data_IF_681508649700
#
_entry.id   IF_681508649700
#
_cell.length_a   1.000
_cell.length_b   1.000
_cell.length_c   1.000
_cell.angle_alpha   90.00
_cell.angle_beta   90.00
_cell.angle_gamma   90.00
#
_symmetry.space_group_name_H-M   'P 1'
#
loop_
_entity.id
_entity.type
_entity.pdbx_description
1 polymer ?
#
# COMPACT_ATOMS: atom_id res chain seq x y z
N UNK A 1 99.07 -39.80 -22.01
CA UNK A 1 99.26 -39.70 -23.59
C UNK A 1 97.85 -38.67 -23.38
N UNK A 2 98.35 -36.72 -23.87
CA UNK A 2 97.65 -35.72 -25.21
C UNK A 2 96.52 -35.88 -23.67
N UNK A 3 96.70 -34.32 -22.84
CA UNK A 3 96.21 -32.77 -22.85
C UNK A 3 94.64 -32.33 -24.10
N UNK A 4 94.22 -31.26 -23.42
CA UNK A 4 93.35 -30.40 -22.52
C UNK A 4 92.50 -29.80 -22.96
N UNK A 5 91.92 -28.70 -21.44
CA UNK A 5 90.76 -28.13 -22.09
C UNK A 5 89.67 -28.04 -22.42
N UNK A 6 88.38 -26.91 -22.04
CA UNK A 6 88.04 -25.67 -21.51
C UNK A 6 87.02 -25.38 -20.89
N UNK A 7 87.10 -24.55 -19.93
CA UNK A 7 85.73 -23.76 -19.23
C UNK A 7 84.68 -23.17 -20.08
N UNK A 8 83.52 -23.03 -20.10
CA UNK A 8 82.71 -22.32 -20.03
C UNK A 8 81.61 -21.87 -18.94
N UNK A 9 81.57 -21.22 -18.23
CA UNK A 9 80.32 -21.00 -17.40
C UNK A 9 79.06 -19.86 -18.11
N UNK A 10 77.79 -20.59 -18.08
CA UNK A 10 76.35 -19.90 -18.34
C UNK A 10 75.85 -19.58 -17.07
N UNK A 11 75.63 -17.99 -17.20
CA UNK A 11 74.78 -17.51 -16.44
C UNK A 11 72.66 -17.71 -16.49
N UNK A 12 72.49 -18.26 -15.79
CA UNK A 12 70.84 -18.41 -16.09
C UNK A 12 70.44 -17.14 -15.68
N UNK A 13 69.72 -16.19 -16.22
CA UNK A 13 69.11 -15.08 -15.77
C UNK A 13 67.65 -15.37 -15.34
N UNK A 14 67.22 -15.36 -14.51
CA UNK A 14 65.79 -15.57 -13.54
C UNK A 14 65.35 -13.80 -14.70
N UNK A 15 64.09 -14.24 -15.70
CA UNK A 15 63.62 -13.81 -16.02
C UNK A 15 61.89 -13.77 -15.12
N UNK A 16 62.00 -12.11 -13.99
CA UNK A 16 60.49 -11.75 -13.46
C UNK A 16 59.33 -11.28 -14.50
N UNK A 17 58.39 -12.44 -14.96
CA UNK A 17 57.42 -11.63 -15.55
C UNK A 17 56.21 -11.04 -14.38
N UNK A 18 56.49 -9.86 -14.61
CA UNK A 18 55.30 -9.07 -14.33
C UNK A 18 54.11 -9.17 -15.18
N UNK A 19 53.37 -9.78 -14.76
CA UNK A 19 51.93 -9.48 -15.26
C UNK A 19 51.09 -8.41 -14.62
N UNK A 20 51.02 -7.64 -15.26
CA UNK A 20 49.67 -6.34 -15.19
C UNK A 20 48.72 -6.84 -15.05
N UNK A 21 48.00 -7.02 -13.78
CA UNK A 21 46.74 -7.11 -13.67
C UNK A 21 45.60 -5.61 -14.01
N UNK A 22 45.26 -5.47 -15.30
CA UNK A 22 44.40 -4.80 -15.75
C UNK A 22 43.09 -5.08 -14.62
N UNK A 23 42.89 -4.47 -13.46
CA UNK A 23 41.69 -4.59 -13.14
C UNK A 23 40.51 -3.73 -13.09
N UNK A 24 39.99 -4.56 -14.55
CA UNK A 24 38.73 -4.19 -14.86
C UNK A 24 38.09 -3.78 -13.80
N UNK A 25 37.57 -2.69 -13.42
CA UNK A 25 36.93 -1.67 -12.48
C UNK A 25 35.47 -1.53 -13.00
N UNK A 26 34.55 -3.02 -13.59
CA UNK A 26 33.13 -2.74 -13.61
C UNK A 26 32.49 -2.13 -12.54
N UNK A 27 32.17 -0.96 -12.96
CA UNK A 27 31.24 0.19 -12.38
C UNK A 27 30.51 -0.97 -12.00
N UNK A 28 30.11 -1.69 -10.70
CA UNK A 28 28.68 -2.36 -9.81
C UNK A 28 27.48 -1.64 -10.54
N UNK A 29 26.59 -1.97 -11.30
CA UNK A 29 25.52 -1.82 -12.20
C UNK A 29 24.83 -1.47 -10.93
N UNK A 30 24.00 -0.11 -10.19
CA UNK A 30 23.71 -0.13 -9.53
C UNK A 30 22.08 -0.96 -10.03
N UNK A 31 21.89 -1.99 -9.04
CA UNK A 31 20.97 -3.20 -9.37
C UNK A 31 19.23 -2.62 -8.57
N UNK A 32 18.85 -2.54 -9.79
CA UNK A 32 17.29 -1.78 -9.27
C UNK A 32 16.58 -2.95 -8.23
N UNK A 33 15.86 -2.21 -7.44
CA UNK A 33 14.74 -2.43 -6.72
C UNK A 33 13.23 -2.53 -7.47
N UNK A 34 12.52 -3.09 -7.17
CA UNK A 34 11.38 -3.12 -7.59
C UNK A 34 9.85 -3.70 -6.79
N UNK A 35 9.00 -3.10 -6.68
CA UNK A 35 8.13 -3.83 -5.72
C UNK A 35 6.47 -3.30 -6.25
N UNK A 36 5.15 -4.25 -5.63
CA UNK A 36 3.81 -3.80 -6.15
C UNK A 36 3.47 -2.95 -4.62
N UNK A 37 2.82 -1.75 -4.70
CA UNK A 37 1.86 -1.45 -3.61
C UNK A 37 0.21 -1.75 -3.71
N UNK A 38 -0.59 -2.26 -3.06
CA UNK A 38 -1.92 -2.49 -3.46
C UNK A 38 -2.91 -2.53 -2.22
N UNK A 39 -3.63 -1.82 -1.81
CA UNK A 39 -5.02 -1.77 -0.97
C UNK A 39 -6.35 -2.54 -1.18
N UNK A 40 -7.46 -2.47 -0.30
CA UNK A 40 -8.34 -2.48 -0.45
C UNK A 40 -8.76 -3.43 -1.37
N UNK A 41 -8.04 -4.61 -0.93
CA UNK A 41 -7.90 -5.93 -2.30
C UNK A 41 -8.90 -7.44 -2.06
N UNK A 42 -9.59 -7.45 -1.20
CA UNK A 42 -10.36 -8.62 -0.89
C UNK A 42 -11.87 -8.61 -1.05
N UNK A 43 -12.40 -7.88 -1.92
CA UNK A 43 -13.76 -7.97 -2.39
C UNK A 43 -14.12 -9.27 -3.51
N UNK A 44 -14.91 -10.00 -2.42
CA UNK A 44 -15.45 -11.53 -3.54
C UNK A 44 -16.89 -11.12 -3.25
N UNK A 45 -17.30 -11.47 -4.50
CA UNK A 45 -18.97 -11.84 -4.57
C UNK A 45 -19.73 -12.78 -3.38
N UNK A 46 -19.39 -13.87 -3.24
CA UNK A 46 -20.22 -14.60 -2.17
C UNK A 46 -19.94 -14.16 -0.98
N UNK A 47 -19.49 -12.61 -0.12
CA UNK A 47 -19.06 -12.38 0.84
C UNK A 47 -19.96 -11.33 0.55
N UNK A 48 -20.87 -11.04 1.49
CA UNK A 48 -21.45 -9.74 1.12
C UNK A 48 -22.40 -9.40 2.61
N UNK A 49 -22.76 -8.24 2.71
CA UNK A 49 -23.16 -7.44 4.42
C UNK A 49 -24.98 -8.33 3.97
N UNK A 50 -24.94 -8.68 5.38
CA UNK A 50 -25.98 -9.14 5.64
C UNK A 50 -27.11 -8.26 5.47
N UNK A 51 -27.32 -6.94 5.52
CA UNK A 51 -28.66 -6.31 4.76
C UNK A 51 -28.77 -6.16 3.20
N UNK A 52 -27.89 -6.37 1.94
CA UNK A 52 -27.83 -6.88 1.08
C UNK A 52 -28.67 -8.06 0.70
N UNK A 53 -28.20 -9.57 1.13
CA UNK A 53 -28.77 -10.60 1.17
C UNK A 53 -30.74 -10.39 1.97
N UNK A 54 -30.72 -9.43 2.64
CA UNK A 54 -32.24 -9.14 3.09
C UNK A 54 -33.05 -7.78 2.04
N UNK A 55 -32.24 -7.19 1.58
CA UNK A 55 -33.09 -6.24 0.59
C UNK A 55 -31.94 -5.66 -0.11
N UNK A 56 -32.00 -6.97 -1.33
CA UNK A 56 -31.32 -6.76 -2.82
C UNK A 56 -31.82 -5.47 -3.07
N UNK A 57 -30.67 -4.86 -4.15
CA UNK A 57 -31.01 -3.85 -5.40
C UNK A 57 -31.52 -4.59 -6.86
N UNK A 58 -32.96 -5.21 -6.45
CA UNK A 58 -33.46 -5.54 -8.07
C UNK A 58 -33.14 -4.81 -9.28
N UNK A 59 -33.04 -3.82 -9.27
CA UNK A 59 -33.30 -2.90 -10.49
C UNK A 59 -31.63 -1.89 -10.39
N UNK A 60 -31.45 -1.86 -11.92
CA UNK A 60 -30.14 -0.64 -11.64
C UNK A 60 -30.23 0.62 -10.90
N UNK A 61 -31.98 1.29 -11.16
CA UNK A 61 -33.05 2.08 -11.07
C UNK A 61 -32.59 2.21 -9.54
N UNK A 62 -33.05 1.13 -8.95
CA UNK A 62 -32.77 1.38 -7.05
C UNK A 62 -31.31 1.23 -6.80
N UNK A 63 -30.34 0.82 -7.46
CA UNK A 63 -29.23 0.95 -7.07
C UNK A 63 -28.62 2.46 -7.48
N UNK A 64 -29.06 3.25 -8.53
CA UNK A 64 -28.40 3.99 -8.60
C UNK A 64 -29.31 5.35 -7.81
N UNK A 65 -30.70 5.08 -7.76
CA UNK A 65 -30.93 6.11 -6.20
C UNK A 65 -30.06 6.11 -5.42
N UNK A 66 -30.10 4.91 -4.56
CA UNK A 66 -29.58 5.04 -3.14
C UNK A 66 -28.04 5.64 -3.15
N UNK A 67 -27.04 5.30 -4.65
CA UNK A 67 -26.00 5.67 -4.87
C UNK A 67 -25.98 7.39 -5.10
N UNK A 68 -27.09 7.74 -5.49
CA UNK A 68 -27.66 9.40 -5.98
C UNK A 68 -27.63 9.82 -4.35
N UNK A 69 -28.00 9.19 -3.89
CA UNK A 69 -28.88 9.93 -2.26
C UNK A 69 -27.10 9.60 -1.18
N UNK A 70 -26.56 9.15 -1.47
CA UNK A 70 -24.58 9.04 -0.90
C UNK A 70 -24.16 9.94 -1.32
N UNK A 71 -24.02 10.13 -2.67
CA UNK A 71 -23.39 11.10 -3.43
C UNK A 71 -24.30 12.48 -3.10
N UNK A 72 -24.88 12.66 -2.59
CA UNK A 72 -25.84 14.34 -2.33
C UNK A 72 -25.28 14.41 -0.66
N UNK A 73 -25.21 13.43 -0.07
CA UNK A 73 -24.60 14.00 1.19
C UNK A 73 -23.48 13.98 1.37
N UNK A 74 -22.65 13.35 0.95
CA UNK A 74 -20.96 13.37 0.64
C UNK A 74 -21.25 15.09 0.06
N UNK A 75 -22.04 15.93 -0.34
CA UNK A 75 -21.76 17.05 -0.83
C UNK A 75 -21.36 17.07 -2.29
N UNK A 76 -20.88 15.88 -3.04
CA UNK A 76 -20.46 15.74 -4.14
C UNK A 76 -20.63 16.61 -5.18
N UNK A 77 -20.23 16.94 -6.51
CA UNK A 77 -20.69 17.64 -7.38
C UNK A 77 -21.74 16.51 -8.32
N UNK A 78 -23.14 17.02 -8.39
CA UNK A 78 -23.69 16.27 -9.30
C UNK A 78 -23.36 16.20 -10.75
N UNK A 79 -22.82 16.94 -11.09
CA UNK A 79 -22.11 16.41 -12.94
C UNK A 79 -21.31 15.65 -12.93
N UNK A 80 -20.67 15.31 -11.76
CA UNK A 80 -19.69 14.69 -11.47
C UNK A 80 -19.90 13.32 -11.67
N UNK A 81 -21.10 12.66 -11.32
CA UNK A 81 -21.83 11.34 -10.91
C UNK A 81 -21.34 10.40 -11.89
N UNK A 82 -21.00 9.25 -11.74
CA UNK A 82 -20.80 8.18 -12.06
C UNK A 82 -21.00 6.80 -10.98
N UNK A 83 -21.65 5.94 -11.74
CA UNK A 83 -22.13 4.72 -11.14
C UNK A 83 -20.40 3.65 -10.91
N UNK A 84 -20.64 2.85 -10.06
CA UNK A 84 -19.72 2.19 -9.55
C UNK A 84 -19.97 1.08 -11.09
N UNK A 85 -18.50 0.16 -11.08
CA UNK A 85 -18.70 -1.31 -12.40
C UNK A 85 -20.18 -2.05 -11.55
N UNK A 86 -20.82 -2.83 -11.81
CA UNK A 86 -22.07 -2.95 -11.01
C UNK A 86 -21.95 -4.65 -11.70
N UNK A 87 -22.10 -5.89 -11.03
CA UNK A 87 -22.65 -6.89 -11.11
C UNK A 87 -23.55 -7.57 -10.24
N UNK A 88 -24.69 -8.34 -11.30
CA UNK A 88 -25.65 -8.85 -10.47
C UNK A 88 -25.55 -10.39 -9.87
N UNK A 89 -26.00 -10.50 -8.78
CA UNK A 89 -25.47 -11.46 -7.93
C UNK A 89 -26.64 -12.79 -7.95
N UNK A 90 -26.80 -13.70 -8.82
CA UNK A 90 -27.95 -14.15 -9.26
C UNK A 90 -28.83 -15.13 -8.39
N UNK A 91 -27.77 -15.63 -6.97
CA UNK A 91 -28.51 -16.06 -5.63
C UNK A 91 -29.17 -15.09 -5.13
N UNK A 92 -28.73 -14.33 -5.07
CA UNK A 92 -28.85 -12.97 -3.85
C UNK A 92 -30.26 -11.95 -4.88
N UNK A 93 -30.08 -12.19 -6.15
CA UNK A 93 -31.17 -11.82 -7.04
C UNK A 93 -31.28 -10.14 -7.11
N UNK A 94 -30.15 -9.38 -7.39
CA UNK A 94 -29.70 -8.18 -7.09
C UNK A 94 -28.15 -7.60 -7.82
N UNK A 95 -28.18 -6.13 -7.76
CA UNK A 95 -26.82 -5.58 -7.89
C UNK A 95 -25.96 -5.37 -6.53
N UNK A 96 -24.58 -5.34 -7.01
CA UNK A 96 -23.81 -5.76 -5.90
C UNK A 96 -22.78 -4.70 -6.88
N UNK A 97 -21.70 -3.92 -6.02
CA UNK A 97 -20.18 -3.61 -6.94
C UNK A 97 -19.56 -4.79 -7.48
N UNK A 98 -19.30 -5.06 -8.85
CA UNK A 98 -18.19 -5.41 -9.76
C UNK A 98 -16.94 -5.26 -8.51
N UNK A 99 -16.46 -7.20 -8.47
CA UNK A 99 -14.96 -6.82 -7.69
C UNK A 99 -13.82 -6.38 -9.13
N UNK A 100 -13.27 -5.65 -8.83
CA UNK A 100 -11.48 -5.73 -9.22
C UNK A 100 -10.96 -6.73 -8.52
N UNK A 101 -10.85 -7.26 -7.46
CA UNK A 101 -9.81 -8.41 -7.01
C UNK A 101 -9.15 -9.06 -8.15
N UNK A 102 -9.97 -9.91 -8.82
CA UNK A 102 -9.02 -10.93 -9.52
C UNK A 102 -8.60 -10.12 -11.45
N UNK A 103 -9.24 -8.86 -11.90
CA UNK A 103 -8.49 -8.39 -12.92
C UNK A 103 -7.25 -7.42 -12.28
N UNK A 104 -7.20 -6.97 -10.96
CA UNK A 104 -6.21 -6.41 -10.77
C UNK A 104 -4.83 -7.14 -10.26
N UNK A 105 -4.97 -8.19 -9.51
CA UNK A 105 -4.52 -9.78 -9.35
C UNK A 105 -3.68 -9.66 -10.81
N UNK A 106 -4.77 -10.31 -11.61
CA UNK A 106 -4.43 -10.66 -13.10
C UNK A 106 -3.00 -9.99 -13.91
N UNK A 107 -3.74 -8.42 -13.58
CA UNK A 107 -2.83 -7.27 -14.49
C UNK A 107 -1.67 -7.03 -13.77
N UNK A 108 -1.47 -6.81 -12.13
CA UNK A 108 -0.52 -7.54 -11.42
C UNK A 108 0.81 -8.42 -12.18
N UNK A 109 -0.03 -9.58 -12.53
CA UNK A 109 1.16 -10.67 -12.80
C UNK A 109 1.48 -10.45 -14.41
N UNK A 110 0.26 -9.96 -15.59
CA UNK A 110 0.97 -9.48 -16.93
C UNK A 110 1.55 -7.87 -16.64
N UNK A 111 1.58 -7.13 -15.89
CA UNK A 111 2.64 -5.86 -16.04
C UNK A 111 4.25 -6.72 -15.50
N UNK A 112 4.05 -7.73 -14.08
CA UNK A 112 4.90 -8.11 -13.45
C UNK A 112 5.93 -9.00 -14.55
N UNK A 113 5.20 -9.48 -15.40
CA UNK A 113 6.00 -10.58 -16.64
C UNK A 113 6.71 -9.46 -17.97
N UNK A 114 6.52 -7.90 -17.60
CA UNK A 114 7.58 -6.81 -18.80
C UNK A 114 8.32 -6.40 -17.82
N UNK A 115 7.89 -5.95 -16.31
CA UNK A 115 8.73 -5.40 -16.08
C UNK A 115 9.26 -6.15 -14.28
N UNK A 116 10.53 -5.77 -13.59
CA UNK A 116 10.82 -6.54 -12.31
C UNK A 116 9.95 -6.09 -11.32
N UNK A 117 9.57 -7.21 -10.59
CA UNK A 117 8.62 -6.94 -9.18
C UNK A 117 9.03 -8.36 -8.47
N UNK A 118 10.05 -7.65 -7.36
CA UNK A 118 10.58 -8.84 -6.21
C UNK A 118 10.21 -8.74 -4.92
N UNK A 119 8.98 -8.10 -4.41
CA UNK A 119 7.67 -8.15 -3.78
C UNK A 119 6.87 -7.48 -3.77
N UNK A 120 5.90 -7.32 -2.86
CA UNK A 120 4.43 -6.81 -2.92
C UNK A 120 4.10 -5.87 -1.20
N UNK A 121 3.34 -5.26 -1.42
CA UNK A 121 2.92 -4.27 -0.04
C UNK A 121 1.60 -3.96 -0.19
N UNK A 122 1.00 -5.12 1.16
CA UNK A 122 -0.61 -5.02 0.45
C UNK A 122 -1.38 -4.10 2.06
N UNK A 123 -1.58 -3.05 1.50
CA UNK A 123 -2.02 -1.67 2.28
C UNK A 123 -3.52 -2.15 2.88
N UNK A 124 -3.93 -3.27 3.63
CA UNK A 124 -4.99 -3.44 4.77
C UNK A 124 -6.29 -3.44 3.42
N UNK A 125 -7.08 -3.58 4.35
CA UNK A 125 -8.83 -3.84 4.08
C UNK A 125 -8.11 -5.21 3.12
N UNK A 126 -8.10 -5.89 3.89
CA UNK A 126 -7.42 -7.46 2.84
C UNK A 126 -9.05 -8.13 3.00
N UNK A 127 -9.84 -7.74 3.79
CA UNK A 127 -11.12 -9.28 4.11
C UNK A 127 -12.37 -8.35 3.63
N UNK A 128 -13.13 -8.20 2.86
CA UNK A 128 -14.29 -7.10 2.57
C UNK A 128 -15.78 -8.55 2.68
N UNK A 129 -16.58 -7.96 3.62
CA UNK A 129 -16.65 -6.67 4.10
C UNK A 129 -16.56 -6.38 5.52
N UNK A 130 -16.16 -7.79 6.14
CA UNK A 130 -15.98 -7.32 8.00
C UNK A 130 -15.05 -8.15 8.92
N UNK A 131 -13.67 -8.61 7.79
CA UNK A 131 -12.64 -9.28 8.25
C UNK A 131 -12.68 -11.13 8.34
N UNK A 132 -12.33 -11.14 8.75
CA UNK A 132 -12.56 -12.71 9.35
C UNK A 132 -13.75 -12.96 10.47
N UNK A 133 -14.59 -13.95 10.08
CA UNK A 133 -15.67 -13.71 11.06
C UNK A 133 -15.63 -15.18 12.28
N UNK A 134 -14.89 -16.28 11.78
CA UNK A 134 -14.74 -17.29 12.95
C UNK A 134 -15.54 -17.83 12.56
N UNK A 135 -16.58 -18.22 11.29
CA UNK A 135 -17.30 -18.61 11.10
C UNK A 135 -18.72 -18.44 11.15
N UNK A 136 -18.92 -17.32 12.24
CA UNK A 136 -20.07 -16.71 13.01
C UNK A 136 -21.18 -16.17 11.38
N UNK A 137 -20.76 -15.82 10.03
CA UNK A 137 -21.47 -15.90 8.49
C UNK A 137 -21.60 -17.25 8.36
N UNK A 138 -21.74 -18.28 8.54
CA UNK A 138 -21.51 -19.38 7.96
C UNK A 138 -20.75 -20.06 7.19
N UNK A 139 -19.26 -19.32 6.83
CA UNK A 139 -18.56 -19.36 6.37
C UNK A 139 -17.35 -19.61 7.36
N UNK A 140 -16.33 -21.20 6.76
CA UNK A 140 -14.86 -21.16 7.57
C UNK A 140 -14.02 -20.09 7.10
N UNK A 141 -13.05 -19.33 7.62
CA UNK A 141 -12.06 -18.62 7.48
C UNK A 141 -10.87 -19.24 7.21
N UNK A 142 -10.88 -20.70 6.43
CA UNK A 142 -9.98 -21.36 5.40
C UNK A 142 -10.27 -20.98 4.34
N UNK A 143 -11.90 -21.21 3.82
CA UNK A 143 -12.18 -21.22 2.41
C UNK A 143 -12.21 -19.69 2.51
N UNK A 144 -12.63 -18.44 3.24
CA UNK A 144 -12.43 -17.56 2.95
C UNK A 144 -10.61 -16.60 2.86
N UNK A 145 -10.01 -17.67 3.51
CA UNK A 145 -8.19 -17.31 2.72
C UNK A 145 -8.01 -17.61 1.76
N UNK A 146 -8.71 -19.11 1.21
CA UNK A 146 -8.36 -19.79 -0.14
C UNK A 146 -9.21 -18.44 -0.94
N UNK A 147 -10.34 -18.07 -1.22
CA UNK A 147 -10.84 -17.40 -1.96
C UNK A 147 -9.99 -15.90 -1.81
N UNK A 148 -9.64 -15.18 -0.87
CA UNK A 148 -9.34 -14.20 -0.90
C UNK A 148 -7.74 -13.66 -1.03
N UNK A 149 -7.52 -14.65 -0.89
CA UNK A 149 -5.37 -14.53 -0.53
C UNK A 149 -5.11 -15.50 -1.95
N UNK A 150 -5.35 -16.95 -1.39
CA UNK A 150 -4.73 -18.12 -2.27
C UNK A 150 -5.19 -17.91 -3.97
N UNK A 151 -6.16 -17.92 -4.38
CA UNK A 151 -6.72 -18.07 -5.39
C UNK A 151 -6.57 -16.55 -6.32
N UNK A 152 -6.36 -15.44 -5.75
CA UNK A 152 -6.03 -14.45 -6.59
C UNK A 152 -4.84 -14.01 -6.65
N UNK A 153 -3.95 -14.35 -5.81
CA UNK A 153 -2.29 -13.89 -6.28
C UNK A 153 -1.39 -15.35 -6.00
N UNK A 154 -1.87 -16.66 -6.20
CA UNK A 154 -0.81 -17.77 -6.74
C UNK A 154 0.32 -17.55 -7.67
N UNK A 155 0.03 -17.05 -8.93
CA UNK A 155 0.88 -16.50 -9.79
C UNK A 155 1.84 -15.51 -9.74
N UNK A 156 1.19 -14.64 -8.39
CA UNK A 156 2.48 -13.25 -8.29
C UNK A 156 3.77 -13.99 -7.77
N UNK A 157 4.86 -13.67 -8.48
CA UNK A 157 6.18 -13.91 -7.53
C UNK A 157 6.70 -15.62 -8.05
N UNK A 158 5.71 -16.09 -8.74
CA UNK A 158 5.88 -17.58 -9.52
C UNK A 158 7.46 -17.89 -9.78
N UNK A 159 8.03 -18.82 -9.12
CA UNK A 159 9.19 -19.03 -9.77
C UNK A 159 10.65 -18.26 -8.83
N UNK A 160 10.25 -17.25 -7.99
CA UNK A 160 10.77 -16.74 -6.91
C UNK A 160 10.36 -17.20 -5.58
N UNK A 161 11.02 -17.89 -5.03
CA UNK A 161 11.28 -18.58 -3.57
C UNK A 161 10.78 -17.40 -2.52
N UNK A 162 12.03 -16.10 -3.10
CA UNK A 162 12.17 -14.87 -1.76
C UNK A 162 10.81 -13.99 -2.13
N UNK A 163 10.04 -14.22 -2.47
CA UNK A 163 8.84 -13.41 -3.41
C UNK A 163 8.01 -13.18 -2.21
N UNK A 164 7.93 -11.89 -1.45
CA UNK A 164 6.90 -12.05 -0.60
C UNK A 164 5.75 -11.14 -0.16
N UNK A 165 5.04 -11.22 -0.02
CA UNK A 165 3.52 -9.63 0.02
C UNK A 165 3.66 -9.43 1.77
N UNK A 166 4.07 -8.18 1.63
CA UNK A 166 4.54 -7.78 3.16
C UNK A 166 3.07 -6.87 3.83
N UNK A 167 1.89 -7.56 4.95
CA UNK A 167 0.50 -6.85 4.70
C UNK A 167 0.63 -5.97 6.32
N UNK A 168 -0.04 -5.10 6.08
CA UNK A 168 -0.85 -4.31 6.90
C UNK A 168 -2.56 -4.42 6.92
N UNK A 169 -2.88 -4.62 7.95
CA UNK A 169 -4.49 -4.73 8.46
C UNK A 169 -5.05 -3.48 8.41
N UNK A 170 -6.17 -3.53 7.67
CA UNK A 170 -7.54 -2.35 7.36
C UNK A 170 -8.55 -2.04 8.25
N UNK A 171 -9.36 -1.39 8.03
CA UNK A 171 -10.66 -1.22 9.47
C UNK A 171 -11.44 -2.47 9.09
N UNK A 172 -11.66 -2.53 7.43
CA UNK A 172 -12.30 -4.06 7.43
C UNK A 172 -12.04 -5.57 8.13
N UNK A 173 -10.60 -5.14 8.41
CA UNK A 173 -10.16 -6.54 8.44
C UNK A 173 -10.46 -6.80 10.33
N UNK A 174 -10.68 -5.28 10.68
CA UNK A 174 -10.93 -5.42 12.51
C UNK A 174 -12.62 -5.41 12.87
N UNK A 175 -13.24 -5.24 11.78
CA UNK A 175 -14.85 -5.20 11.91
C UNK A 175 -15.39 -6.10 12.58
N UNK A 176 -15.15 -7.50 12.44
CA UNK A 176 -15.55 -8.68 13.29
C UNK A 176 -15.61 -8.56 14.72
N UNK A 177 -13.97 -8.87 14.89
CA UNK A 177 -13.43 -9.28 16.68
C UNK A 177 -11.68 -8.96 16.38
N UNK A 178 -11.13 -8.57 17.55
CA UNK A 178 -9.80 -9.06 17.57
C UNK A 178 -9.66 -10.59 17.14
N UNK A 179 -10.16 -11.58 17.85
CA UNK A 179 -10.03 -12.55 17.69
C UNK A 179 -9.85 -13.16 15.76
N UNK A 180 -10.89 -12.56 15.06
CA UNK A 180 -10.90 -12.69 13.59
C UNK A 180 -9.98 -11.90 12.93
N UNK A 181 -9.32 -10.43 13.43
CA UNK A 181 -8.49 -10.06 12.81
C UNK A 181 -6.87 -10.87 12.70
N UNK A 182 -6.64 -11.47 14.47
CA UNK A 182 -5.83 -12.02 14.85
C UNK A 182 -5.95 -13.17 13.91
N UNK A 183 -7.17 -14.17 13.54
CA UNK A 183 -6.99 -15.37 12.72
C UNK A 183 -6.30 -14.86 11.56
N UNK A 184 -6.47 -13.94 10.66
CA UNK A 184 -5.88 -13.36 9.58
C UNK A 184 -4.61 -13.00 9.56
N UNK A 185 -4.17 -12.53 10.61
CA UNK A 185 -2.27 -12.14 11.24
C UNK A 185 -1.73 -13.84 11.13
N UNK A 186 -2.52 -14.55 11.78
CA UNK A 186 -2.23 -16.06 12.11
C UNK A 186 -2.10 -17.23 10.70
N UNK A 187 -2.65 -16.43 9.98
CA UNK A 187 -2.86 -17.15 8.71
C UNK A 187 -1.64 -16.67 7.76
N UNK A 188 -1.27 -15.36 7.91
CA UNK A 188 -0.16 -14.50 7.11
C UNK A 188 1.05 -15.35 7.42
N UNK A 189 1.44 -14.94 8.77
CA UNK A 189 2.52 -15.49 10.04
C UNK A 189 3.03 -16.90 9.20
N UNK A 190 2.31 -18.02 8.83
CA UNK A 190 2.51 -19.41 8.27
C UNK A 190 2.53 -19.44 6.86
N UNK A 191 2.17 -18.38 6.17
CA UNK A 191 1.79 -18.21 5.21
C UNK A 191 3.80 -18.51 4.08
N UNK A 192 3.74 -18.97 3.16
CA UNK A 192 5.13 -18.88 2.08
C UNK A 192 4.60 -17.19 1.04
N UNK A 193 3.42 -17.11 0.52
CA UNK A 193 3.51 -15.84 -0.23
C UNK A 193 3.33 -14.66 0.34
N UNK A 194 2.38 -14.20 1.79
CA UNK A 194 2.62 -13.28 2.42
C UNK A 194 3.38 -13.38 3.69
N UNK A 195 3.74 -12.35 4.41
CA UNK A 195 4.29 -12.07 5.48
C UNK A 195 3.64 -10.82 6.50
N UNK A 196 3.40 -11.59 7.67
CA UNK A 196 3.10 -10.58 8.70
C UNK A 196 3.95 -10.62 10.18
N UNK A 197 4.07 -10.15 10.84
CA UNK A 197 5.21 -10.24 12.17
C UNK A 197 4.09 -10.14 13.20
N UNK A 198 2.89 -10.22 13.96
CA UNK A 198 1.65 -9.80 14.94
C UNK A 198 1.01 -7.99 13.54
N UNK A 199 0.84 -7.45 14.46
CA UNK A 199 -0.20 -6.24 13.65
C UNK A 199 1.16 -4.78 13.55
N UNK A 200 2.10 -5.03 13.85
CA UNK A 200 2.93 -3.98 13.53
C UNK A 200 4.07 -4.49 13.60
N UNK A 201 5.26 -4.39 12.37
CA UNK A 201 6.55 -5.02 12.68
C UNK A 201 7.16 -4.38 11.51
N UNK A 202 8.60 -4.33 11.33
CA UNK A 202 10.16 -4.15 10.78
C UNK A 202 10.42 -4.77 10.23
N UNK A 203 10.89 -5.27 8.50
CA UNK A 203 11.12 -6.00 7.48
C UNK A 203 11.95 -5.69 6.69
N UNK A 204 13.29 -6.23 6.43
CA UNK A 204 14.26 -6.06 4.88
C UNK A 204 13.77 -6.81 4.31
N UNK A 205 12.89 -6.97 3.41
CA UNK A 205 12.84 -7.53 2.21
C UNK A 205 14.09 -8.09 1.55
N UNK A 206 14.59 -9.94 1.05
CA UNK A 206 15.29 -10.36 1.07
C UNK A 206 16.05 -9.28 -0.92
N UNK A 207 14.77 -9.14 -1.38
CA UNK A 207 15.54 -8.53 -2.68
C UNK A 207 15.79 -7.11 -2.61
N UNK A 208 15.57 -6.44 -1.36
CA UNK A 208 15.77 -5.49 -0.96
C UNK A 208 17.55 -5.11 -0.37
N UNK A 209 18.07 -6.56 -0.04
CA UNK A 209 19.63 -6.66 0.29
C UNK A 209 20.50 -5.79 1.15
N UNK A 210 19.23 -5.96 2.37
CA UNK A 210 19.35 -5.04 3.45
C UNK A 210 19.16 -3.26 3.40
N UNK A 211 19.18 -2.75 1.95
CA UNK A 211 19.01 -1.38 1.86
C UNK A 211 17.80 -0.65 1.69
N UNK A 212 16.67 -1.65 1.84
CA UNK A 212 15.29 -1.53 2.00
C UNK A 212 14.85 -2.06 3.36
N UNK A 213 14.47 -1.12 4.39
CA UNK A 213 13.24 -1.99 5.55
C UNK A 213 12.18 -1.25 5.58
N UNK A 214 11.01 -2.07 5.57
CA UNK A 214 9.48 -1.67 5.17
C UNK A 214 8.61 -1.69 7.11
N UNK A 215 8.69 -0.79 7.49
CA UNK A 215 7.81 -0.37 8.64
C UNK A 215 5.92 -0.32 8.45
N UNK A 216 5.64 -1.38 9.41
CA UNK A 216 3.99 -1.90 8.65
C UNK A 216 3.61 -1.01 10.07
N UNK A 217 2.59 -0.48 9.99
CA UNK A 217 1.73 -0.05 11.46
C UNK A 217 0.16 -0.58 11.09
N UNK A 218 -0.46 -0.77 12.08
CA UNK A 218 -1.64 -0.75 12.18
C UNK A 218 -2.35 0.39 12.65
N UNK A 219 -2.71 1.24 11.57
CA UNK A 219 -3.48 2.26 11.88
C UNK A 219 -4.71 2.65 12.41
N UNK A 220 -5.67 1.20 12.15
CA UNK A 220 -6.84 1.44 13.18
C UNK A 220 -6.88 1.02 14.33
N UNK A 221 -5.85 0.35 14.84
CA UNK A 221 -5.69 0.48 16.88
C UNK A 221 -5.18 1.76 16.64
N UNK A 222 -4.26 2.80 15.83
CA UNK A 222 -3.69 3.83 16.28
C UNK A 222 -4.78 4.55 16.65
N UNK A 223 -5.73 5.11 15.85
CA UNK A 223 -6.61 5.78 15.47
C UNK A 223 -7.57 5.58 16.41
N UNK A 224 -8.27 3.73 16.58
CA UNK A 224 -8.71 3.99 17.62
C UNK A 224 -8.47 4.09 19.36
N UNK A 225 -7.44 4.26 19.21
CA UNK A 225 -6.89 4.94 20.80
C UNK A 225 -6.85 6.40 21.04
N UNK A 226 -6.77 6.96 20.18
CA UNK A 226 -6.80 8.45 20.48
C UNK A 226 -8.26 9.00 19.97
N UNK A 227 -9.21 8.44 19.28
CA UNK A 227 -10.21 8.54 19.12
C UNK A 227 -10.55 10.12 17.76
N UNK A 228 -11.32 10.27 16.90
CA UNK A 228 -11.41 11.66 16.08
C UNK A 228 -12.82 11.77 15.76
N UNK A 229 -13.27 13.35 15.34
CA UNK A 229 -14.39 13.13 15.06
C UNK A 229 -14.99 13.05 13.54
N UNK A 230 -16.30 12.48 13.44
CA UNK A 230 -16.93 12.69 12.06
C UNK A 230 -16.99 13.36 11.07
N UNK A 231 -15.96 13.12 9.84
CA UNK A 231 -15.83 14.18 9.58
C UNK A 231 -16.79 14.78 8.26
N UNK A 232 -17.16 15.82 8.19
CA UNK A 232 -18.16 16.29 7.78
C UNK A 232 -18.10 17.70 6.69
N UNK A 233 -18.61 17.63 5.68
CA UNK A 233 -18.14 18.93 4.07
C UNK A 233 -19.19 19.68 4.38
N UNK A 234 -19.25 20.83 4.19
CA UNK A 234 -19.82 22.15 3.48
C UNK A 234 -20.04 21.65 2.09
N UNK A 235 -21.48 22.71 1.64
CA UNK A 235 -21.59 22.53 0.52
C UNK A 235 -20.60 22.66 -0.75
N UNK A 236 -19.85 23.78 -0.02
CA UNK A 236 -18.39 23.91 -0.57
C UNK A 236 -17.52 23.29 -1.22
N UNK A 237 -17.09 22.26 -0.16
CA UNK A 237 -16.23 21.20 -0.12
C UNK A 237 -15.12 21.33 1.06
N UNK A 238 -15.07 22.67 1.53
CA UNK A 238 -14.88 22.91 2.80
C UNK A 238 -14.46 22.02 3.95
N UNK A 239 -13.45 21.45 4.66
CA UNK A 239 -14.42 21.03 6.19
C UNK A 239 -14.95 21.31 7.01
N UNK A 240 -15.80 20.80 7.51
CA UNK A 240 -17.05 21.09 8.76
C UNK A 240 -16.31 20.64 10.11
N UNK A 241 -16.34 21.36 11.45
CA UNK A 241 -16.36 20.44 12.79
C UNK A 241 -17.34 19.69 12.86
N UNK A 242 -16.87 18.18 12.45
CA UNK A 242 -17.96 17.50 13.50
C UNK A 242 -18.30 17.78 14.81
N UNK A 243 -20.00 17.09 14.88
CA UNK A 243 -19.63 16.97 16.77
C UNK A 243 -19.87 15.88 17.34
N UNK A 244 -19.46 14.86 17.19
CA UNK A 244 -19.50 13.44 17.39
C UNK A 244 -18.95 12.67 17.30
N UNK A 245 -17.88 11.73 18.01
CA UNK A 245 -16.50 10.95 17.59
C UNK A 245 -17.15 9.93 16.33
N UNK A 246 -16.01 9.45 15.62
CA UNK A 246 -16.55 8.59 14.83
C UNK A 246 -17.12 6.86 15.17
N UNK A 247 -17.34 6.08 14.68
CA UNK A 247 -17.54 4.71 15.23
C UNK A 247 -16.36 3.97 15.84
N UNK A 248 -15.87 3.88 16.77
CA UNK A 248 -14.71 2.87 17.24
C UNK A 248 -14.97 1.62 17.87
N UNK A 249 -14.51 1.14 16.73
CA UNK A 249 -15.10 -0.43 17.46
C UNK A 249 -13.68 -1.10 18.74
N UNK A 250 -14.71 -1.27 19.75
CA UNK A 250 -14.40 -1.78 21.27
C UNK A 250 -12.72 -2.34 21.11
N UNK A 251 -12.81 -3.49 20.40
CA UNK A 251 -12.16 -4.64 19.94
C UNK A 251 -11.05 -3.92 19.55
N UNK A 252 -11.09 -2.96 18.05
CA UNK A 252 -9.46 -2.10 17.89
C UNK A 252 -9.07 -1.20 18.52
N UNK A 253 -9.46 -1.29 20.23
CA UNK A 253 -8.35 -0.38 20.57
C UNK A 253 -7.11 -1.10 21.18
N UNK A 254 -6.00 -0.15 21.78
CA UNK A 254 -5.01 -1.08 22.02
C UNK A 254 -5.04 -2.02 23.17
N UNK A 255 -4.67 -2.87 22.53
CA UNK A 255 -4.86 -3.71 23.85
C UNK A 255 -4.20 -3.95 24.98
N UNK A 256 -3.00 -3.52 24.54
CA UNK A 256 -1.49 -3.56 25.36
C UNK A 256 -0.33 -2.28 25.23
N UNK A 257 0.34 -2.17 26.24
CA UNK A 257 1.73 -0.93 26.15
C UNK A 257 2.30 -0.87 24.25
N UNK A 258 2.93 -1.77 24.41
CA UNK A 258 3.06 -1.93 23.06
C UNK A 258 2.02 -1.33 21.80
N UNK A 259 1.31 -1.43 21.68
CA UNK A 259 -0.11 -0.92 20.74
C UNK A 259 -0.40 0.22 21.61
N UNK A 260 -0.40 0.52 22.49
CA UNK A 260 -0.70 1.91 22.79
C UNK A 260 0.90 3.01 22.41
N UNK A 261 1.82 2.41 22.34
CA UNK A 261 2.99 3.16 21.85
C UNK A 261 3.68 2.86 20.67
N UNK A 262 2.90 2.44 19.34
CA UNK A 262 3.29 2.07 18.14
C UNK A 262 4.04 2.94 17.59
N UNK A 263 3.45 4.25 17.75
CA UNK A 263 3.85 5.66 17.29
C UNK A 263 5.63 6.14 17.37
N UNK A 264 5.89 5.61 19.11
CA UNK A 264 7.26 5.93 19.52
C UNK A 264 8.03 4.01 19.22
N UNK A 265 7.30 3.53 18.46
CA UNK A 265 7.91 2.03 18.40
C UNK A 265 8.78 2.11 16.90
N UNK A 266 7.53 3.15 15.84
CA UNK A 266 8.10 3.49 14.58
C UNK A 266 8.77 4.49 14.61
N UNK A 267 9.25 5.54 15.37
CA UNK A 267 10.09 6.56 15.70
C UNK A 267 11.33 5.95 15.72
N UNK A 268 11.37 5.29 16.68
CA UNK A 268 12.86 4.38 17.33
C UNK A 268 13.28 3.57 16.39
N UNK A 269 12.36 2.45 15.46
CA UNK A 269 12.22 1.63 14.53
C UNK A 269 13.49 2.77 13.07
N UNK A 270 12.91 3.44 12.72
CA UNK A 270 13.14 4.75 11.77
C UNK A 270 14.55 4.92 12.19
N UNK A 271 14.67 5.34 13.18
CA UNK A 271 15.62 5.98 13.53
C UNK A 271 16.98 5.24 13.80
N UNK A 272 16.48 4.16 13.93
CA UNK A 272 17.76 2.85 14.39
C UNK A 272 18.14 2.21 13.21
N UNK A 273 17.28 2.20 12.39
CA UNK A 273 17.37 1.50 11.05
C UNK A 273 18.58 1.80 10.10
N UNK A 274 19.40 1.00 9.53
CA UNK A 274 20.25 1.70 8.66
C UNK A 274 20.80 1.28 6.84
N UNK A 275 19.01 0.81 7.12
CA UNK A 275 18.69 0.74 5.16
C UNK A 275 18.64 1.84 5.01
N UNK A 276 18.88 1.78 3.54
CA UNK A 276 18.92 3.09 2.70
C UNK A 276 17.63 3.97 2.97
N UNK A 277 16.97 2.53 1.96
CA UNK A 277 15.31 3.31 1.57
C UNK A 277 14.51 2.47 3.16
N UNK A 278 13.85 3.31 3.47
CA UNK A 278 13.19 3.32 4.84
C UNK A 278 11.67 3.81 4.30
N UNK A 279 10.67 2.14 4.20
CA UNK A 279 9.61 3.00 3.97
C UNK A 279 8.53 2.09 4.63
N UNK A 280 7.41 3.32 5.12
CA UNK A 280 6.42 2.92 5.88
C UNK A 280 4.68 2.37 5.10
N UNK A 281 4.26 1.32 5.35
CA UNK A 281 2.96 1.22 5.25
C UNK A 281 1.93 1.46 6.09
N UNK A 282 0.42 1.26 6.20
CA UNK A 282 -0.52 1.19 7.15
C UNK A 282 -1.72 1.64 6.20
N UNK A 283 -2.85 1.00 6.65
CA UNK A 283 -4.31 1.56 5.94
C UNK A 283 -4.78 2.35 5.64
N UNK A 284 -4.52 3.78 6.91
CA UNK A 284 -5.33 5.15 6.58
C UNK A 284 -4.19 6.26 6.09
N UNK A 285 -4.80 7.11 5.10
CA UNK A 285 -3.73 7.59 4.58
C UNK A 285 -3.89 9.14 5.23
N UNK A 286 -2.14 9.79 5.45
CA UNK A 286 -2.56 11.17 5.50
C UNK A 286 -3.04 12.18 4.74
N UNK A 287 -2.92 11.99 3.47
CA UNK A 287 -3.52 12.92 2.22
C UNK A 287 -4.22 11.83 1.70
N UNK A 288 -5.52 12.41 0.89
CA UNK A 288 -6.35 11.78 0.22
C UNK A 288 -7.26 12.65 -0.55
N UNK A 289 -8.47 12.54 -1.32
CA UNK A 289 -9.11 13.37 -1.97
C UNK A 289 -10.66 13.28 -1.95
N UNK A 290 -11.29 11.47 -1.52
CA UNK A 290 -11.98 11.02 -0.68
C UNK A 290 -13.38 12.02 -0.25
N UNK A 291 -12.41 12.65 0.24
CA UNK A 291 -13.56 13.79 1.28
C UNK A 291 -14.21 13.13 2.77
N UNK A 292 -14.32 11.96 2.74
CA UNK A 292 -14.95 11.10 3.80
C UNK A 292 -14.19 10.82 4.75
N UNK A 293 -12.98 11.04 4.68
CA UNK A 293 -12.53 10.20 5.90
C UNK A 293 -11.06 11.27 6.10
N UNK A 294 -11.23 12.72 5.94
CA UNK A 294 -10.31 13.59 6.03
C UNK A 294 -10.18 14.19 7.85
N UNK A 295 -10.85 13.66 9.23
CA UNK A 295 -10.33 13.75 10.42
C UNK A 295 -9.91 12.36 11.07
N UNK A 296 -9.65 11.13 9.94
CA UNK A 296 -8.60 10.37 10.49
C UNK A 296 -7.33 10.54 9.93
N UNK A 297 -7.17 11.09 8.57
CA UNK A 297 -5.97 11.55 7.40
C UNK A 297 -5.79 12.71 9.21
N UNK A 298 -6.16 13.70 9.26
CA UNK A 298 -6.02 14.65 10.84
C UNK A 298 -5.79 14.13 11.77
N UNK A 299 -6.04 12.93 12.14
CA UNK A 299 -5.34 12.65 13.65
C UNK A 299 -4.10 11.46 13.01
N UNK A 300 -3.81 11.10 12.00
CA UNK A 300 -2.83 10.32 11.39
C UNK A 300 -1.64 10.65 11.40
N UNK A 301 -2.04 12.27 10.75
CA UNK A 301 -0.87 13.40 10.72
C UNK A 301 -0.03 13.78 11.83
N UNK A 302 -0.82 13.85 12.80
CA UNK A 302 -0.80 14.68 14.55
C UNK A 302 0.30 13.05 14.76
N UNK A 303 0.07 11.94 14.80
CA UNK A 303 0.56 10.79 15.17
C UNK A 303 1.82 10.89 14.79
N UNK A 304 2.34 10.47 13.31
CA UNK A 304 3.20 9.95 12.86
C UNK A 304 3.59 10.68 11.90
N UNK A 305 3.19 12.08 11.39
CA UNK A 305 3.90 13.11 10.08
C UNK A 305 5.30 13.44 10.52
N UNK A 306 5.02 13.80 11.64
CA UNK A 306 6.72 14.38 12.37
C UNK A 306 7.99 13.49 11.79
N UNK A 307 7.09 12.41 12.26
CA UNK A 307 8.37 10.99 12.49
C UNK A 307 8.98 10.52 11.02
N UNK A 308 7.70 10.27 10.73
CA UNK A 308 7.59 10.36 8.49
C UNK A 308 8.55 11.30 8.32
N UNK A 309 8.69 12.25 8.41
CA UNK A 309 9.48 13.65 7.58
C UNK A 309 10.81 13.68 8.09
N UNK A 310 10.94 13.18 9.33
CA UNK A 310 12.14 13.10 9.63
C UNK A 310 13.56 11.86 9.02
N UNK A 311 12.34 10.64 9.19
CA UNK A 311 12.97 9.56 8.79
C UNK A 311 12.88 8.56 7.72
N UNK A 312 11.12 8.67 7.41
CA UNK A 312 11.25 7.95 6.21
C UNK A 312 10.86 7.98 4.81
N UNK A 313 11.51 7.55 4.06
CA UNK A 313 11.22 7.78 2.00
C UNK A 313 9.84 8.32 1.69
N UNK A 314 8.96 7.38 2.17
CA UNK A 314 7.72 7.60 1.27
C UNK A 314 6.59 6.92 2.17
N UNK A 315 5.77 6.64 2.51
CA UNK A 315 4.32 6.65 3.19
C UNK A 315 3.53 5.36 2.22
N UNK A 316 3.51 4.65 2.14
CA UNK A 316 1.72 3.65 1.47
C UNK A 316 0.59 3.56 2.12
N UNK A 317 -0.74 4.04 1.53
CA UNK A 317 -1.50 3.34 1.81
C UNK A 317 -3.15 3.49 1.17
N UNK A 318 -3.56 2.48 1.56
CA UNK A 318 -5.24 2.12 1.38
C UNK A 318 -6.10 3.24 1.65
N UNK A 319 -7.36 2.15 2.25
CA UNK A 319 -8.73 2.81 2.62
C UNK A 319 -9.54 3.85 1.50
N UNK A 320 -8.97 4.62 0.81
CA UNK A 320 -9.76 5.50 -0.07
C UNK A 320 -9.47 4.55 -1.64
N UNK A 321 -10.72 4.50 -2.01
CA UNK A 321 -11.15 3.48 -3.22
C UNK A 321 -10.28 3.97 -5.08
N UNK A 322 -9.81 4.71 -4.87
CA UNK A 322 -8.69 5.65 -5.16
C UNK A 322 -6.89 5.52 -5.59
N UNK A 323 -6.93 5.99 -6.64
CA UNK A 323 -5.17 5.73 -6.99
C UNK A 323 -4.55 7.25 -6.46
N UNK A 324 -3.39 7.31 -5.88
CA UNK A 324 -3.42 8.92 -5.99
C UNK A 324 -1.80 8.52 -5.48
N UNK A 325 -1.48 10.25 -5.64
CA UNK A 325 0.16 10.34 -5.42
C UNK A 325 0.03 12.05 -5.43
N UNK A 326 0.83 12.13 -3.86
CA UNK A 326 1.04 13.26 -2.79
C UNK A 326 2.16 13.28 -2.77
N UNK A 327 3.06 15.02 -2.48
CA UNK A 327 3.95 14.94 -1.17
C UNK A 327 3.21 15.89 -0.32
N UNK A 328 4.18 15.92 0.76
CA UNK A 328 4.01 17.09 1.84
C UNK A 328 5.66 17.72 2.07
N UNK A 329 5.79 19.31 2.33
CA UNK A 329 6.94 19.56 1.78
C UNK A 329 7.65 19.31 3.39
N UNK A 330 6.93 18.89 4.42
CA UNK A 330 7.26 18.53 5.85
C UNK A 330 6.85 20.32 6.88
N UNK A 331 6.79 21.21 6.25
CA UNK A 331 7.11 22.44 6.81
C UNK A 331 6.65 23.07 7.85
N UNK A 332 5.18 22.07 8.38
CA UNK A 332 4.35 22.30 9.27
C UNK A 332 5.00 21.20 10.49
N UNK A 333 6.18 20.52 10.42
CA UNK A 333 6.46 19.56 11.03
C UNK A 333 8.09 20.55 11.72
N UNK A 334 8.49 20.05 12.79
CA UNK A 334 9.89 21.00 13.46
C UNK A 334 11.17 20.14 12.96
N UNK A 335 11.32 18.99 11.48
CA UNK A 335 11.96 18.62 11.17
C UNK A 335 11.79 19.03 9.09
N UNK A 336 11.05 20.12 9.14
CA UNK A 336 10.72 20.58 7.54
C UNK A 336 11.69 20.19 6.88
N UNK A 337 11.36 19.61 6.01
CA UNK A 337 12.35 19.20 4.62
C UNK A 337 11.74 19.64 3.13
N UNK A 338 11.79 20.75 2.76
CA UNK A 338 11.19 21.52 1.98
C UNK A 338 12.12 20.96 0.59
N UNK A 339 13.24 20.65 0.41
CA UNK A 339 13.84 20.22 -0.49
C UNK A 339 13.40 18.85 -1.22
N UNK A 340 13.41 18.12 -0.35
CA UNK A 340 12.71 16.60 -0.43
C UNK A 340 11.30 16.29 -0.11
N UNK A 341 10.46 16.70 -0.66
CA UNK A 341 9.04 16.88 0.29
C UNK A 341 8.42 15.24 0.12
N UNK A 342 8.09 14.79 1.48
CA UNK A 342 7.87 13.04 1.92
C UNK A 342 6.57 12.62 0.68
N UNK A 343 7.08 11.82 0.09
CA UNK A 343 5.97 11.04 -0.65
C UNK A 343 5.10 10.30 0.06
N UNK A 344 4.22 10.39 -0.23
CA UNK A 344 2.23 9.55 0.13
C UNK A 344 2.02 9.14 -1.37
N UNK A 345 1.89 7.49 -0.95
CA UNK A 345 1.31 6.88 -2.04
C UNK A 345 0.15 6.25 -1.53
N UNK A 346 -1.34 6.23 -2.52
CA UNK A 346 -2.12 6.45 -2.00
C UNK A 346 -2.73 4.94 -3.45
N UNK A 347 -3.02 3.88 -3.02
CA UNK A 347 -3.04 2.91 -4.04
C UNK A 347 -4.38 1.50 -2.94
N UNK A 348 -5.06 2.37 -2.93
CA UNK A 348 -6.39 1.76 -2.38
C UNK A 348 -7.55 1.51 -3.51
N UNK A 349 -7.11 0.78 -4.65
CA UNK A 349 -8.36 0.66 -5.57
C UNK A 349 -7.99 -1.18 -5.84
N UNK A 350 -7.45 -1.67 -5.22
CA UNK A 350 -7.23 -3.50 -5.91
C UNK A 350 -8.80 -3.97 -6.13
N UNK A 351 -9.86 -3.78 -5.20
CA UNK A 351 -11.09 -4.52 -5.76
C UNK A 351 -11.78 -3.55 -5.16
N UNK A 352 -11.78 -2.71 -4.85
CA UNK A 352 -13.29 -1.26 -5.36
C UNK A 352 -13.31 -0.48 -5.94
N UNK A 353 -13.96 0.68 -6.49
CA UNK A 353 -13.47 2.01 -7.21
C UNK A 353 -14.77 2.92 -6.56
N UNK A 354 -14.19 4.20 -5.96
CA UNK A 354 -15.19 5.00 -5.33
C UNK A 354 -14.36 6.56 -6.18
N UNK A 355 -15.43 7.17 -6.06
CA UNK A 355 -14.98 8.69 -6.54
C UNK A 355 -14.72 9.42 -5.85
N UNK A 356 -13.74 10.76 -6.25
CA UNK A 356 -13.06 11.54 -5.35
C UNK A 356 -13.93 12.75 -5.15
N UNK A 357 -13.71 14.28 -4.69
CA UNK A 357 -14.09 14.74 -4.55
C UNK A 357 -13.61 16.22 -4.47
N UNK A 358 -13.75 16.50 -5.91
CA UNK A 358 -12.83 17.54 -6.79
C UNK A 358 -13.08 19.08 -5.73
N UNK A 359 -14.47 19.24 -5.28
CA UNK A 359 -13.96 20.85 -4.67
C UNK A 359 -13.46 20.39 -2.97
N UNK A 360 -13.41 19.79 -2.26
CA UNK A 360 -12.15 18.89 -1.51
C UNK A 360 -11.10 19.24 -1.51
N UNK A 361 -11.03 18.86 -2.79
CA UNK A 361 -9.64 18.50 -3.14
C UNK A 361 -9.31 20.36 -3.31
N UNK A 362 -9.62 20.66 -4.02
CA UNK A 362 -9.44 22.37 -4.24
C UNK A 362 -9.65 23.22 -3.21
N UNK A 363 -10.15 22.90 -1.93
CA UNK A 363 -10.06 23.40 -0.65
C UNK A 363 -8.82 22.52 0.06
N UNK A 364 -8.32 21.45 0.39
CA UNK A 364 -6.97 21.07 0.53
C UNK A 364 -5.76 21.63 0.13
N UNK A 365 -5.85 22.21 -1.24
CA UNK A 365 -5.11 22.41 -2.39
C UNK A 365 -4.52 23.74 -1.55
N UNK A 366 -5.62 24.60 -1.54
CA UNK A 366 -5.78 25.97 -0.91
C UNK A 366 -5.04 26.48 0.81
N UNK A 367 -5.79 25.38 1.80
CA UNK A 367 -5.83 25.23 3.28
C UNK A 367 -4.69 24.34 3.74
N UNK A 368 -4.20 23.52 2.61
CA UNK A 368 -2.61 22.90 3.18
C UNK A 368 -1.41 23.07 1.80
N UNK A 369 -1.04 24.11 1.94
CA UNK A 369 -0.55 24.34 0.82
C UNK A 369 1.14 23.83 1.06
N UNK A 370 1.88 23.40 2.02
CA UNK A 370 2.56 22.11 2.42
C UNK A 370 2.25 20.76 1.26
N UNK A 371 1.15 20.46 1.16
CA UNK A 371 0.72 18.99 0.54
C UNK A 371 0.77 19.53 -1.41
N UNK A 372 1.11 18.70 -2.08
CA UNK A 372 0.53 18.87 -3.04
C UNK A 372 -0.12 17.63 -3.88
N UNK A 373 -0.89 17.41 -4.62
CA UNK A 373 -1.93 16.28 -5.01
C UNK A 373 -1.44 16.18 -6.59
N UNK A 374 -0.21 15.17 -6.57
CA UNK A 374 0.37 14.96 -8.29
C UNK A 374 -0.34 14.42 -9.29
N UNK A 375 -0.82 13.47 -8.51
CA UNK A 375 -2.23 12.46 -9.55
C UNK A 375 -2.70 11.92 -8.51
N UNK A 376 -4.60 12.02 -8.97
CA UNK A 376 -5.76 11.83 -8.42
C UNK A 376 -6.38 10.86 -9.57
N UNK A 377 -6.62 9.82 -9.28
CA UNK A 377 -7.43 8.89 -9.97
C UNK A 377 -8.76 7.98 -8.91
N UNK A 378 -9.98 8.37 -9.12
CA UNK A 378 -11.19 7.78 -8.45
C UNK A 378 -11.93 6.79 -9.32
N UNK A 379 -12.78 6.10 -9.30
CA UNK A 379 -13.82 5.54 -10.12
C UNK A 379 -12.42 4.45 -11.63
N UNK A 380 -11.49 3.86 -10.67
CA UNK A 380 -10.56 2.95 -11.22
C UNK A 380 -10.19 1.84 -10.77
N UNK A 381 -9.80 0.85 -10.84
CA UNK A 381 -9.12 -0.22 -10.15
C UNK A 381 -7.21 0.17 -10.59
N UNK A 382 -6.97 -0.83 -10.09
CA UNK A 382 -5.51 -0.41 -9.86
C UNK A 382 -4.64 -0.66 -9.04
N UNK A 383 -3.06 -0.10 -8.90
CA UNK A 383 -2.57 -0.64 -8.07
C UNK A 383 -0.88 0.39 -8.32
N UNK A 384 0.09 0.38 -7.14
CA UNK A 384 1.06 1.34 -7.14
C UNK A 384 2.51 0.03 -7.85
N UNK A 385 3.36 0.16 -8.56
CA UNK A 385 5.06 -0.38 -9.29
C UNK A 385 5.66 0.94 -8.27
N UNK A 386 6.56 0.49 -8.10
CA UNK A 386 7.52 1.27 -7.20
C UNK A 386 9.03 0.54 -7.92
N UNK A 387 9.93 1.45 -8.53
CA UNK A 387 11.77 0.91 -8.59
C UNK A 387 12.21 1.85 -8.00
N UNK A 388 13.49 1.83 -7.57
CA UNK A 388 14.68 2.13 -6.84
C UNK A 388 15.72 2.09 -7.63
N UNK A 389 16.64 3.13 -8.14
CA UNK A 389 18.22 2.59 -8.91
C UNK A 389 19.06 3.87 -8.03
N UNK A 390 20.13 3.57 -7.44
CA UNK A 390 20.67 4.90 -6.38
C UNK A 390 19.75 5.07 -5.63
N UNK A 391 20.48 6.80 -5.30
CA UNK A 391 19.08 7.46 -4.77
C UNK A 391 17.83 7.85 -5.42
N UNK A 392 17.47 7.55 -6.55
CA UNK A 392 16.18 7.88 -7.59
C UNK A 392 15.02 6.73 -7.19
N UNK A 393 13.78 7.23 -6.97
CA UNK A 393 12.93 6.57 -6.91
C UNK A 393 11.84 6.85 -8.11
N UNK A 394 11.13 5.84 -8.76
CA UNK A 394 9.80 6.18 -9.50
C UNK A 394 8.87 5.22 -9.27
N UNK A 395 7.86 6.03 -8.35
CA UNK A 395 6.57 5.47 -8.35
C UNK A 395 5.40 5.76 -9.40
N UNK A 396 5.00 4.61 -9.93
CA UNK A 396 4.14 4.80 -10.99
C UNK A 396 2.58 4.02 -11.12
N UNK A 397 1.81 4.55 -10.89
CA UNK A 397 0.49 4.27 -11.02
C UNK A 397 -0.50 3.73 -12.36
N UNK A 398 -0.63 2.22 -11.75
CA UNK A 398 -1.20 1.39 -12.98
C UNK A 398 -2.69 0.82 -12.96
N UNK A 399 -3.38 1.05 -13.95
CA UNK A 399 -4.78 0.44 -14.01
C UNK A 399 -5.04 -0.33 -14.88
N UNK A 400 -6.31 -1.13 -14.53
CA UNK A 400 -6.71 -2.26 -15.92
C UNK A 400 -8.33 -1.90 -15.75
N UNK A 401 -8.72 -1.91 -16.83
CA UNK A 401 -10.45 -1.55 -17.55
C UNK A 401 -10.73 -2.83 -16.57
N UNK A 402 -12.22 -1.81 -15.92
CA UNK A 402 -13.34 -2.67 -15.32
C UNK A 402 -14.22 -3.62 -16.08
N UNK A 403 -13.71 -4.14 -17.15
CA UNK A 403 -14.33 -4.93 -18.06
C UNK A 403 -13.75 -6.10 -18.00
N UNK A 404 -12.90 -6.57 -17.09
CA UNK A 404 -12.35 -7.92 -16.70
C UNK A 404 -10.95 -8.45 -17.49
N UNK A 405 -10.52 -7.69 -18.56
CA UNK A 405 -9.57 -7.68 -19.49
C UNK A 405 -8.44 -7.74 -19.14
N UNK A 406 -7.70 -7.57 -17.77
CA UNK A 406 -6.74 -7.43 -16.89
C UNK A 406 -5.51 -6.74 -17.55
N UNK A 407 -5.76 -5.82 -18.66
CA UNK A 407 -4.53 -5.42 -19.50
C UNK A 407 -4.37 -4.10 -18.37
N UNK A 408 -2.66 -3.89 -18.11
CA UNK A 408 -2.03 -3.08 -17.53
C UNK A 408 -1.91 -1.88 -18.06
N UNK A 409 -2.04 -0.39 -17.37
CA UNK A 409 -2.19 0.67 -18.48
C UNK A 409 -1.44 1.32 -17.16
N UNK A 410 -0.21 2.16 -17.17
CA UNK A 410 0.56 3.39 -16.76
C UNK A 410 -0.07 4.58 -16.93
N UNK A 411 -1.10 4.97 -16.05
CA UNK A 411 -1.65 6.05 -15.81
C UNK A 411 -0.94 7.25 -15.61
N UNK A 412 0.26 7.05 -14.86
CA UNK A 412 0.83 8.58 -14.12
C UNK A 412 2.01 8.07 -13.65
N UNK A 413 3.36 8.27 -13.74
CA UNK A 413 5.01 8.36 -13.34
C UNK A 413 5.41 9.74 -12.53
N UNK A 414 5.79 9.14 -11.31
CA UNK A 414 6.14 10.41 -10.30
C UNK A 414 7.59 9.86 -9.83
N UNK A 415 8.61 10.92 -10.00
CA UNK A 415 10.23 10.81 -9.44
C UNK A 415 10.76 11.34 -7.78
N UNK A 416 10.93 10.69 -7.26
CA UNK A 416 11.08 10.98 -5.80
C UNK A 416 12.71 10.89 -5.53
N UNK A 417 13.24 11.30 -4.66
CA UNK A 417 14.73 11.20 -4.11
C UNK A 417 14.79 10.63 -2.90
N UNK A 418 15.74 9.92 -2.33
CA UNK A 418 16.42 9.53 -0.89
C UNK A 418 16.33 10.33 -0.19
N UNK A 419 15.20 10.20 0.61
CA UNK A 419 15.38 11.31 1.90
C UNK A 419 15.96 11.14 3.29
N UNK A 420 15.74 10.16 3.34
CA UNK A 420 16.59 9.37 4.75
C UNK A 420 17.71 9.10 5.02
N UNK A 421 18.36 9.80 6.90
CA UNK A 421 19.76 10.29 6.98
C UNK A 421 20.14 8.80 7.45
#
# INVERSE_FOLDING_TARGET
MVSPKFIMATAASVALLASAACAQTGTAEEETISFLAFGDSGYHHEYQKKKLWKKPFRTLEAFEADYRADWAEDQKTPSEFRLPSLYFHEQMGGYIMRSGQQPVADAMMAYCQANACQFGMMLGDNIYPDGATLGADGVDDGKRFEDIFTIPYRGLGAGDTDFRIYTALGNHDWHTSREGAMAQVAYMEKSDQFYMDGIFYSVKPPAGRGDVEIFVIDTEVMLSGVGYPEAVLNPDGSEKKGTGPDDIDPWAKPANEAERNMAAWLEQGLRNSTAKWKFVIGHHPLWATGGSKFEQARAMRKMILPTLCKYADAYFAGHEHSLEVHTDTCETTPEGRTEKPLLHVLSGAASKERSTHTKFAAYQAKAYPQQTAHFVRGMIWGFAHVELKGDEGVVRMISTPTDGSAVPHVEYEHRFEHRSE
#
